data_IF_725325291345
#
_entry.id   IF_725325291345
#
_cell.length_a   1.000
_cell.length_b   1.000
_cell.length_c   1.000
_cell.angle_alpha   90.00
_cell.angle_beta   90.00
_cell.angle_gamma   90.00
#
_symmetry.space_group_name_H-M   'P 1'
#
loop_
_entity.id
_entity.type
_entity.pdbx_description
1 polymer ?
#
# COMPACT_ATOMS: atom_id res chain seq x y z
N UNK A 1 -27.40 -17.43 4.75
CA UNK A 1 -26.59 -16.61 5.61
C UNK A 1 -27.21 -15.48 6.48
N UNK A 2 -27.53 -15.71 7.32
CA UNK A 2 -28.37 -14.76 8.48
C UNK A 2 -27.60 -13.70 9.04
N UNK A 3 -26.38 -12.79 7.95
CA UNK A 3 -25.44 -11.76 8.55
C UNK A 3 -25.68 -10.91 7.93
N UNK A 4 -25.58 -9.77 7.88
CA UNK A 4 -25.20 -8.75 7.01
C UNK A 4 -23.80 -8.07 7.17
N UNK A 5 -23.07 -9.43 7.83
CA UNK A 5 -21.45 -8.77 8.38
C UNK A 5 -20.94 -9.30 6.40
N UNK A 6 -19.81 -8.68 6.01
CA UNK A 6 -18.99 -8.91 4.74
C UNK A 6 -17.60 -9.32 5.51
N UNK A 7 -16.61 -9.83 4.55
CA UNK A 7 -15.45 -9.90 4.56
C UNK A 7 -14.61 -9.43 3.79
N UNK A 8 -13.34 -8.50 4.46
CA UNK A 8 -12.85 -7.93 3.14
C UNK A 8 -11.74 -8.35 3.14
N UNK A 9 -10.68 -8.64 1.83
CA UNK A 9 -9.54 -9.01 1.81
C UNK A 9 -8.64 -7.97 0.86
N UNK A 10 -7.56 -8.04 1.13
CA UNK A 10 -6.43 -6.74 0.34
C UNK A 10 -5.02 -6.90 0.63
N UNK A 11 -4.02 -6.28 -0.96
CA UNK A 11 -2.98 -7.02 -0.60
C UNK A 11 -1.99 -5.24 -0.55
N UNK A 12 -0.67 -5.37 -0.50
CA UNK A 12 0.34 -4.40 -0.28
C UNK A 12 1.75 -5.20 -0.68
N UNK A 13 1.80 -4.40 -1.64
CA UNK A 13 3.80 -5.18 -2.63
C UNK A 13 4.35 -4.06 -2.86
N UNK A 14 5.61 -3.66 -2.88
CA UNK A 14 6.09 -3.07 -3.52
C UNK A 14 8.15 -3.41 -3.44
N UNK A 15 8.29 -4.47 -3.97
CA UNK A 15 9.16 -5.03 -4.09
C UNK A 15 10.59 -3.91 -4.84
N UNK A 16 10.17 -2.92 -5.72
CA UNK A 16 10.97 -1.65 -6.60
C UNK A 16 11.71 -0.92 -4.97
N UNK A 17 10.79 -1.10 -4.32
CA UNK A 17 11.46 -0.23 -3.00
C UNK A 17 12.52 -0.92 -1.99
N UNK A 18 12.89 -1.83 -2.22
CA UNK A 18 13.71 -2.60 -1.36
C UNK A 18 15.01 -1.85 -1.13
N UNK A 19 15.61 -2.35 -2.47
CA UNK A 19 17.09 -1.63 -2.47
C UNK A 19 17.68 -0.48 -2.10
N UNK A 20 15.91 0.68 -1.78
CA UNK A 20 16.35 1.71 -1.77
C UNK A 20 16.18 1.93 -0.28
N UNK A 21 14.51 1.56 0.49
CA UNK A 21 14.74 1.58 1.83
C UNK A 21 14.00 0.23 2.38
N UNK A 22 14.50 -1.13 2.79
CA UNK A 22 13.62 -1.79 3.18
C UNK A 22 12.28 -1.98 3.93
N UNK A 23 13.28 -0.96 5.02
CA UNK A 23 11.77 -0.96 6.11
C UNK A 23 10.38 -0.08 5.74
N UNK A 24 10.43 1.21 5.01
CA UNK A 24 9.85 1.61 4.50
C UNK A 24 8.81 1.09 3.39
N UNK A 25 9.62 0.11 2.45
CA UNK A 25 9.28 -1.21 1.41
C UNK A 25 8.13 -1.45 2.66
N UNK A 26 8.58 -2.17 3.34
CA UNK A 26 7.56 -2.95 4.34
C UNK A 26 6.56 -2.26 4.84
N UNK A 27 6.62 -0.89 5.51
CA UNK A 27 5.50 -0.29 6.06
C UNK A 27 4.64 0.13 4.87
N UNK A 28 4.78 0.21 3.41
CA UNK A 28 4.14 1.01 2.54
C UNK A 28 3.18 -0.38 2.34
N UNK A 29 4.21 -1.87 2.07
CA UNK A 29 2.71 -2.73 1.91
C UNK A 29 1.57 -2.97 3.29
N UNK A 30 2.09 -3.31 4.25
CA UNK A 30 1.64 -2.81 5.48
C UNK A 30 0.16 -1.98 4.99
N UNK A 31 0.82 -0.21 5.30
CA UNK A 31 0.03 0.62 5.35
C UNK A 31 -1.11 0.25 3.94
N UNK A 32 -0.86 0.15 3.07
CA UNK A 32 -2.02 -0.20 1.61
C UNK A 32 -2.37 -1.61 1.77
N UNK A 33 -2.17 -2.79 2.21
CA UNK A 33 -2.99 -3.86 2.88
C UNK A 33 -4.70 -3.16 3.69
N UNK A 34 -3.71 -2.24 4.46
CA UNK A 34 -4.99 -1.82 5.67
C UNK A 34 -5.51 -1.01 5.18
N UNK A 35 -5.38 0.42 4.34
CA UNK A 35 -6.25 1.40 3.16
C UNK A 35 -6.92 0.54 2.55
N UNK A 36 -6.39 -0.28 2.09
CA UNK A 36 -7.57 -0.87 0.26
C UNK A 36 -8.47 -1.49 1.58
N UNK A 37 -8.66 -1.62 2.76
CA UNK A 37 -9.36 -2.99 3.61
C UNK A 37 -10.42 -1.36 4.06
N UNK A 38 -10.02 -0.43 4.43
CA UNK A 38 -10.34 1.20 5.21
C UNK A 38 -11.59 1.30 4.09
N UNK A 39 -11.09 1.96 2.90
CA UNK A 39 -11.95 2.34 1.70
C UNK A 39 -12.92 1.39 1.32
N UNK A 40 -12.65 0.53 1.63
CA UNK A 40 -13.97 -0.64 1.22
C UNK A 40 -15.31 -0.45 1.81
N UNK A 41 -14.82 0.19 3.80
CA UNK A 41 -15.77 0.22 4.70
C UNK A 41 -15.51 -0.82 6.01
N UNK A 42 -14.17 -1.36 5.66
CA UNK A 42 -13.61 -1.97 6.87
C UNK A 42 -13.35 -1.00 7.93
N UNK A 43 -13.44 -1.54 9.45
CA UNK A 43 -12.78 -0.72 10.53
C UNK A 43 -11.84 -1.21 10.82
N UNK A 44 -10.92 -0.41 10.83
CA UNK A 44 -9.43 -0.77 11.59
C UNK A 44 -9.26 -2.00 12.91
N UNK A 45 -9.98 -1.37 13.64
CA UNK A 45 -10.11 -2.50 14.45
C UNK A 45 -10.39 -3.95 14.28
N UNK A 46 -10.86 -4.76 12.97
CA UNK A 46 -11.21 -5.77 12.94
C UNK A 46 -9.72 -6.09 11.95
N UNK A 47 -9.16 -5.69 11.68
CA UNK A 47 -8.29 -6.33 10.85
C UNK A 47 -7.29 -7.01 11.06
N UNK A 48 -6.59 -7.79 10.60
CA UNK A 48 -5.24 -8.80 10.81
C UNK A 48 -4.54 -9.06 9.59
N UNK A 49 -3.74 -9.07 9.70
CA UNK A 49 -2.62 -8.89 8.66
C UNK A 49 -2.07 -10.58 8.75
N UNK A 50 -1.37 -11.18 7.62
CA UNK A 50 -0.99 -12.10 7.05
C UNK A 50 0.83 -11.46 6.16
N UNK A 51 1.80 -12.32 6.46
CA UNK A 51 2.88 -11.77 5.71
C UNK A 51 3.12 -12.68 4.98
N UNK A 52 4.42 -12.81 3.44
CA UNK A 52 4.54 -13.33 3.09
C UNK A 52 6.33 -12.74 2.33
N UNK A 53 7.41 -13.52 3.05
CA UNK A 53 8.52 -12.76 3.06
C UNK A 53 9.16 -13.48 2.12
N UNK A 54 9.45 -13.41 0.16
CA UNK A 54 9.96 -13.57 -0.41
C UNK A 54 11.57 -13.41 -0.65
N UNK A 55 12.81 -13.90 -0.03
CA UNK A 55 14.01 -13.65 -0.06
C UNK A 55 14.92 -14.36 -0.52
N UNK A 56 16.06 -13.36 -1.01
CA UNK A 56 17.48 -14.69 -1.43
C UNK A 56 18.26 -15.14 -0.37
N UNK A 57 19.46 -15.26 -0.53
CA UNK A 57 20.21 -15.54 0.64
C UNK A 57 20.30 -15.28 1.47
N UNK A 58 20.39 -15.20 2.87
CA UNK A 58 20.45 -14.37 3.96
C UNK A 58 21.84 -14.21 4.70
N UNK A 59 22.53 -15.13 3.62
CA UNK A 59 24.41 -15.41 3.86
C UNK A 59 25.00 -13.97 3.57
N UNK A 60 24.59 -13.04 2.65
CA UNK A 60 24.21 -11.69 2.20
C UNK A 60 24.27 -10.74 3.38
N UNK A 61 25.33 -10.32 4.00
CA UNK A 61 24.98 -9.07 4.63
C UNK A 61 23.90 -8.22 4.56
N UNK A 62 23.70 -7.16 3.39
CA UNK A 62 23.85 -6.20 3.00
C UNK A 62 21.58 -7.01 2.57
N UNK A 63 21.16 -8.13 2.37
CA UNK A 63 20.19 -8.74 2.40
C UNK A 63 19.48 -9.54 3.51
N UNK A 64 20.16 -9.69 4.72
CA UNK A 64 20.31 -10.03 5.75
C UNK A 64 19.87 -8.94 6.98
N UNK A 65 20.43 -7.63 6.11
CA UNK A 65 19.94 -6.00 6.97
C UNK A 65 18.74 -5.81 6.22
N UNK A 66 18.26 -5.78 4.95
CA UNK A 66 16.88 -5.26 4.14
C UNK A 66 15.91 -6.39 4.87
N UNK A 67 15.98 -7.43 5.41
CA UNK A 67 15.14 -8.65 5.98
C UNK A 67 15.00 -8.26 7.58
N UNK A 68 16.06 -7.95 7.93
CA UNK A 68 15.69 -7.31 9.68
C UNK A 68 15.27 -6.34 9.42
N UNK A 69 15.45 -4.77 8.52
CA UNK A 69 14.94 -3.48 8.53
C UNK A 69 13.16 -4.30 7.94
N UNK A 70 12.96 -5.10 7.39
CA UNK A 70 11.21 -5.13 6.64
C UNK A 70 10.76 -5.92 7.45
N UNK A 71 10.95 -6.78 8.57
CA UNK A 71 10.84 -7.37 10.03
C UNK A 71 10.50 -6.27 11.13
N UNK A 72 11.40 -5.20 11.10
CA UNK A 72 11.50 -4.46 12.14
C UNK A 72 9.73 -3.29 11.66
N UNK A 73 9.74 -3.13 10.25
CA UNK A 73 8.38 -2.67 10.53
C UNK A 73 7.54 -3.05 10.44
N UNK A 74 7.27 -4.44 10.06
CA UNK A 74 6.28 -5.11 10.43
C UNK A 74 5.76 -5.53 11.68
N UNK A 75 6.87 -5.44 12.77
CA UNK A 75 6.82 -5.08 14.33
C UNK A 75 6.37 -3.73 14.92
N UNK A 76 6.97 -2.57 14.07
CA UNK A 76 6.81 -1.29 14.67
C UNK A 76 5.06 -1.50 14.34
N UNK A 77 4.52 -1.54 13.15
CA UNK A 77 3.20 -0.93 12.16
C UNK A 77 2.44 -1.54 12.87
N UNK A 78 2.42 -2.83 13.33
CA UNK A 78 1.59 -4.23 13.75
C UNK A 78 0.93 -3.27 15.56
N UNK A 79 2.22 -3.05 15.97
CA UNK A 79 1.75 -2.15 17.53
C UNK A 79 1.15 -0.87 17.29
N UNK A 80 1.38 -0.10 16.27
CA UNK A 80 1.30 1.14 16.24
C UNK A 80 -0.43 0.74 15.79
N UNK A 81 -0.72 0.20 14.62
CA UNK A 81 -1.79 -0.10 13.82
C UNK A 81 -2.94 -0.84 14.82
N UNK A 82 -2.51 -1.42 15.80
CA UNK A 82 -2.91 -3.11 16.69
C UNK A 82 -4.27 -4.00 15.86
N UNK A 83 -3.21 -4.06 14.65
CA UNK A 83 -3.28 -4.83 13.73
C UNK A 83 -2.09 -6.38 13.83
N UNK A 84 -2.63 -7.49 14.65
CA UNK A 84 -1.73 -8.65 14.75
C UNK A 84 -1.65 -9.11 12.93
N UNK A 85 -0.30 -9.92 13.62
CA UNK A 85 -0.13 -10.56 12.13
C UNK A 85 -0.88 -11.74 12.58
N UNK A 86 -1.83 -12.82 12.04
CA UNK A 86 -2.10 -14.30 12.41
C UNK A 86 -1.74 -15.03 11.62
N UNK A 87 -0.83 -14.86 10.54
CA UNK A 87 -0.42 -15.98 9.77
C UNK A 87 1.09 -15.37 8.93
N UNK A 88 1.92 -16.33 8.67
CA UNK A 88 3.19 -16.13 8.07
C UNK A 88 3.72 -17.45 7.17
N UNK A 89 4.23 -16.62 6.18
CA UNK A 89 5.09 -17.76 5.22
C UNK A 89 6.40 -17.13 5.18
N UNK A 90 7.61 -17.78 5.23
CA UNK A 90 9.12 -17.23 4.89
C UNK A 90 9.11 -18.32 3.95
N UNK A 91 10.13 -17.31 2.40
CA UNK A 91 10.69 -17.87 1.72
C UNK A 91 12.37 -17.67 1.73
N UNK A 92 13.37 -18.17 1.58
CA UNK A 92 14.52 -18.01 1.90
C UNK A 92 15.60 -18.58 1.00
N UNK A 93 16.57 -18.21 0.51
CA UNK A 93 17.47 -18.66 -0.71
C UNK A 93 16.67 -18.52 -1.99
N UNK A 94 15.87 -17.27 -2.67
CA UNK A 94 15.29 -17.99 -3.50
C UNK A 94 15.95 -17.55 -4.88
N UNK A 95 17.26 -18.10 -5.17
CA UNK A 95 18.22 -17.78 -5.90
C UNK A 95 17.91 -18.76 -7.06
N UNK A 96 18.51 -18.78 -8.10
CA UNK A 96 18.57 -19.32 -9.16
C UNK A 96 20.11 -19.33 -9.30
N UNK A 97 20.56 -20.46 -9.59
CA UNK A 97 21.98 -20.63 -9.64
C UNK A 97 22.27 -22.06 -11.01
N UNK A 98 22.88 -21.36 -12.22
CA UNK A 98 23.06 -22.28 -13.31
C UNK A 98 24.09 -21.71 -13.87
N UNK A 99 23.81 -22.22 -15.62
CA UNK A 99 24.59 -21.28 -16.47
C UNK A 99 24.08 -20.46 -17.45
N UNK A 100 24.70 -19.91 -17.87
CA UNK A 100 24.48 -19.01 -19.07
C UNK A 100 24.85 -19.61 -20.79
N UNK A 101 24.30 -19.29 -21.55
CA UNK A 101 24.38 -19.76 -23.10
C UNK A 101 25.98 -20.06 -23.52
N UNK A 102 26.98 -19.42 -22.56
CA UNK A 102 28.28 -19.63 -23.07
C UNK A 102 29.02 -20.37 -21.76
N UNK A 103 27.86 -21.41 -21.03
CA UNK A 103 28.66 -21.87 -20.06
C UNK A 103 29.10 -21.21 -19.07
N UNK A 104 29.16 -20.04 -18.67
CA UNK A 104 29.21 -19.66 -17.19
C UNK A 104 28.35 -19.62 -16.22
N UNK A 105 28.71 -19.70 -15.27
CA UNK A 105 28.15 -19.67 -13.54
C UNK A 105 27.57 -18.67 -13.45
N UNK A 106 26.12 -18.56 -13.33
CA UNK A 106 25.32 -17.54 -13.50
C UNK A 106 24.49 -17.47 -11.97
N UNK A 107 24.20 -16.54 -11.39
CA UNK A 107 23.51 -16.64 -10.43
C UNK A 107 22.24 -15.22 -10.22
N UNK A 108 21.06 -15.48 -10.27
CA UNK A 108 20.08 -14.44 -10.01
C UNK A 108 19.18 -15.02 -9.09
N UNK A 109 19.40 -13.64 -8.41
CA UNK A 109 18.66 -13.54 -7.18
C UNK A 109 17.52 -12.97 -7.43
N UNK A 110 16.02 -13.34 -6.31
CA UNK A 110 14.96 -12.83 -6.36
C UNK A 110 15.40 -11.50 -5.89
N UNK A 111 14.77 -10.47 -6.12
CA UNK A 111 14.50 -8.69 -5.23
C UNK A 111 13.78 -9.37 -4.11
N UNK A 112 14.25 -8.96 -3.07
CA UNK A 112 13.81 -9.14 -1.57
C UNK A 112 12.36 -8.60 -1.88
N UNK A 113 11.53 -9.51 -1.93
CA UNK A 113 9.77 -8.37 -1.68
C UNK A 113 8.83 -9.10 -0.14
N UNK A 114 8.57 -8.42 -0.14
CA UNK A 114 7.24 -8.92 1.18
C UNK A 114 5.78 -8.25 0.63
N UNK A 115 5.31 -9.35 0.52
CA UNK A 115 3.63 -9.52 0.20
C UNK A 115 2.89 -9.13 1.55
N UNK A 116 2.29 -8.09 2.28
CA UNK A 116 1.27 -8.74 3.11
C UNK A 116 0.04 -8.26 2.46
N UNK A 117 -0.50 -9.59 2.91
CA UNK A 117 -2.26 -9.69 2.69
C UNK A 117 -2.64 -9.26 4.21
N UNK A 118 -4.11 -8.60 3.79
CA UNK A 118 -4.78 -8.61 5.14
C UNK A 118 -6.57 -8.85 5.05
N UNK A 119 -6.64 -9.21 6.04
CA UNK A 119 -8.26 -9.38 6.21
C UNK A 119 -8.96 -8.97 7.45
N UNK A 120 -10.38 -8.42 7.03
CA UNK A 120 -10.85 -7.46 8.10
C UNK A 120 -12.60 -7.87 7.96
N UNK A 121 -13.00 -7.55 9.00
CA UNK A 121 -14.75 -7.37 8.50
C UNK A 121 -15.67 -6.23 8.54
N UNK A 122 -16.30 -5.97 7.84
CA UNK A 122 -17.48 -5.38 7.27
C UNK A 122 -18.48 -5.42 8.23
N UNK A 123 -18.85 -4.39 9.11
CA UNK A 123 -19.83 -4.73 10.37
C UNK A 123 -21.27 -4.91 9.69
N UNK A 124 -21.43 -4.18 8.44
CA UNK A 124 -22.95 -3.97 7.62
C UNK A 124 -23.04 -4.17 6.08
N UNK A 125 -23.20 -4.69 5.28
CA UNK A 125 -23.05 -4.45 4.22
C UNK A 125 -23.50 -3.05 3.63
N UNK A 126 -24.10 -2.41 4.76
CA UNK A 126 -24.66 -0.81 3.98
C UNK A 126 -23.48 -0.14 3.71
N UNK A 127 -22.47 -0.36 4.95
CA UNK A 127 -21.21 0.16 4.67
C UNK A 127 -20.38 0.05 3.87
N UNK A 128 -20.93 -0.81 2.75
CA UNK A 128 -19.08 -1.30 1.85
C UNK A 128 -19.37 0.22 0.61
N UNK A 129 -18.31 0.63 0.72
CA UNK A 129 -17.81 1.50 -0.65
C UNK A 129 -17.04 0.93 -1.42
N UNK A 130 -17.47 1.62 -2.74
CA UNK A 130 -16.71 1.14 -4.33
C UNK A 130 -16.35 1.87 -4.78
N UNK A 131 -15.23 2.65 -5.81
CA UNK A 131 -14.43 2.91 -6.62
C UNK A 131 -15.64 3.99 -7.46
N UNK A 132 -17.19 3.73 -7.37
CA UNK A 132 -17.55 4.37 -8.67
C UNK A 132 -18.60 5.70 -7.57
N UNK A 133 -18.13 7.23 -8.34
CA UNK A 133 -18.60 8.22 -8.18
C UNK A 133 -20.81 7.96 -8.33
N UNK A 134 -20.91 8.27 -7.62
CA UNK A 134 -22.47 8.25 -7.78
C UNK A 134 -23.03 8.83 -8.14
N UNK A 135 -23.03 10.55 -8.13
CA UNK A 135 -23.59 11.92 -8.64
C UNK A 135 -22.13 12.57 -9.56
N UNK A 136 -23.43 13.44 -10.59
CA UNK A 136 -22.26 14.39 -11.24
C UNK A 136 -22.11 15.31 -10.28
N UNK A 137 -21.41 16.09 -10.43
CA UNK A 137 -20.84 17.20 -9.39
C UNK A 137 -20.43 16.74 -8.10
N UNK A 138 -20.35 15.24 -7.89
CA UNK A 138 -19.32 14.80 -6.47
C UNK A 138 -18.29 15.10 -6.09
N UNK A 139 -17.69 16.22 -5.26
CA UNK A 139 -16.63 16.60 -4.47
C UNK A 139 -15.64 15.52 -4.16
N UNK A 140 -14.58 15.58 -4.64
CA UNK A 140 -13.53 14.98 -4.70
C UNK A 140 -12.44 15.30 -3.59
N UNK A 141 -12.21 14.32 -2.37
CA UNK A 141 -11.03 14.96 -1.15
C UNK A 141 -10.04 13.77 -1.44
N UNK A 142 -9.11 14.69 -1.61
CA UNK A 142 -7.47 13.87 -1.00
C UNK A 142 -7.64 14.22 0.40
N UNK A 143 -7.51 12.30 1.17
CA UNK A 143 -6.79 12.20 2.51
C UNK A 143 -5.83 11.86 2.88
N UNK A 144 -5.31 12.71 3.64
CA UNK A 144 -3.24 12.95 3.86
C UNK A 144 -2.89 13.84 2.95
N UNK A 145 -1.10 13.72 3.50
CA UNK A 145 -0.66 14.60 1.86
C UNK A 145 0.47 13.92 1.29
N UNK A 146 0.83 14.94 0.06
CA UNK A 146 1.72 14.21 -0.88
C UNK A 146 3.06 14.85 -0.73
N UNK A 147 4.08 13.99 -0.63
CA UNK A 147 5.31 13.81 -0.32
C UNK A 147 6.40 14.17 -1.99
N UNK A 148 7.51 14.56 -1.75
CA UNK A 148 8.44 14.54 -3.06
C UNK A 148 8.99 13.03 -3.16
N UNK A 149 8.17 12.12 -3.25
CA UNK A 149 8.68 10.27 -2.63
C UNK A 149 8.43 9.66 -3.81
N UNK A 150 9.35 10.06 -4.67
CA UNK A 150 9.21 9.22 -5.70
C UNK A 150 10.27 7.96 -6.48
N UNK A 151 10.84 7.80 -5.74
CA UNK A 151 12.13 6.44 -5.80
C UNK A 151 11.39 5.46 -5.32
N UNK A 152 11.60 4.10 -7.02
CA UNK A 152 11.26 3.03 -7.27
C UNK A 152 9.69 3.22 -7.49
N UNK A 153 9.14 4.36 -7.87
CA UNK A 153 7.90 4.41 -8.58
C UNK A 153 8.15 3.98 -10.14
N UNK A 154 6.82 3.30 -10.84
CA UNK A 154 6.95 3.61 -12.22
C UNK A 154 7.22 4.65 -12.79
N UNK A 155 6.81 5.96 -12.81
CA UNK A 155 7.16 6.89 -12.66
C UNK A 155 8.51 7.22 -12.89
N UNK A 156 9.19 7.13 -12.04
CA UNK A 156 10.87 7.26 -12.06
C UNK A 156 11.47 6.29 -13.10
N UNK A 157 10.89 5.12 -13.20
CA UNK A 157 11.23 3.92 -13.96
C UNK A 157 11.23 4.77 -15.46
N UNK A 158 9.80 5.20 -16.10
CA UNK A 158 9.82 5.81 -17.31
C UNK A 158 10.72 6.93 -17.75
N UNK A 159 10.76 7.69 -16.86
CA UNK A 159 11.73 8.91 -17.07
C UNK A 159 12.82 8.69 -16.61
N UNK A 160 13.25 8.06 -15.97
CA UNK A 160 14.85 7.64 -15.67
C UNK A 160 15.65 8.92 -14.79
N UNK A 161 14.40 8.95 -13.73
CA UNK A 161 14.62 10.10 -12.84
C UNK A 161 15.29 9.35 -11.38
N UNK A 162 16.24 9.83 -11.28
CA UNK A 162 17.00 9.11 -9.91
C UNK A 162 16.30 9.86 -8.63
N UNK A 163 15.72 9.23 -7.87
CA UNK A 163 15.45 9.71 -6.58
C UNK A 163 15.80 8.49 -5.53
N UNK A 164 15.89 8.48 -4.36
CA UNK A 164 16.30 7.57 -3.26
C UNK A 164 14.79 8.09 -2.57
N UNK A 165 14.38 8.48 -2.69
CA UNK A 165 13.21 8.86 -1.30
C UNK A 165 12.10 8.08 -2.21
N UNK A 166 11.38 6.92 -0.95
CA UNK A 166 10.31 5.83 -0.88
C UNK A 166 9.28 6.44 -0.02
N UNK A 167 7.43 6.33 -0.67
CA UNK A 167 6.90 6.98 0.68
C UNK A 167 7.25 6.47 1.78
N UNK A 168 6.97 7.37 2.74
CA UNK A 168 6.55 7.24 4.62
C UNK A 168 5.68 6.89 4.55
N UNK A 169 5.61 5.92 5.76
CA UNK A 169 4.04 5.70 6.73
C UNK A 169 4.47 6.50 7.75
N UNK A 170 3.90 7.87 8.02
CA UNK A 170 3.84 8.33 8.99
C UNK A 170 2.16 7.37 10.05
N UNK A 171 2.50 6.57 11.09
CA UNK A 171 1.68 5.54 11.77
C UNK A 171 0.83 6.35 12.30
N UNK A 172 0.66 7.03 13.32
CA UNK A 172 0.06 8.49 14.16
C UNK A 172 -1.22 9.12 12.82
N UNK A 173 -0.10 9.50 12.10
CA UNK A 173 -0.94 9.91 11.06
C UNK A 173 -2.00 9.34 10.49
N UNK A 174 -1.70 8.40 9.78
CA UNK A 174 -2.57 7.02 9.36
C UNK A 174 -2.92 6.77 9.70
N UNK A 175 -2.91 6.07 11.49
CA UNK A 175 -4.32 5.56 12.17
C UNK A 175 -5.24 6.22 12.28
N UNK A 176 -4.84 7.93 12.59
CA UNK A 176 -6.03 8.59 12.85
C UNK A 176 -7.16 9.40 11.30
N UNK A 177 -6.26 9.35 10.16
CA UNK A 177 -7.05 9.51 9.11
C UNK A 177 -7.67 7.84 9.13
N UNK A 178 -7.38 7.06 8.76
CA UNK A 178 -8.42 6.05 9.01
C UNK A 178 -9.51 5.67 9.90
N UNK A 179 -9.74 5.96 11.10
CA UNK A 179 -10.47 6.08 12.33
C UNK A 179 -11.52 7.24 11.58
N UNK A 180 -11.15 8.72 11.23
CA UNK A 180 -11.85 9.21 10.66
C UNK A 180 -12.22 9.15 9.54
N UNK A 181 -12.33 8.42 8.51
CA UNK A 181 -12.58 7.99 7.17
C UNK A 181 -13.46 6.79 7.87
N UNK A 182 -13.38 6.02 8.78
CA UNK A 182 -14.70 5.07 9.19
C UNK A 182 -15.42 5.59 9.84
N UNK A 183 -15.12 6.74 10.29
CA UNK A 183 -16.65 7.65 10.67
C UNK A 183 -17.59 8.14 10.39
N UNK A 184 -16.75 9.14 9.06
CA UNK A 184 -17.48 9.42 8.29
C UNK A 184 -17.99 8.65 7.29
N UNK A 185 -17.83 7.27 7.06
CA UNK A 185 -18.27 6.26 6.09
C UNK A 185 -19.23 5.81 6.88
N UNK A 186 -19.42 6.03 8.67
CA UNK A 186 -21.11 5.18 9.25
C UNK A 186 -21.29 6.25 9.32
N UNK A 187 -21.32 7.21 9.28
CA UNK A 187 -22.37 8.29 9.15
C UNK A 187 -22.83 8.94 7.64
N UNK A 188 -22.52 8.10 6.45
CA UNK A 188 -22.80 8.00 5.47
C UNK A 188 -22.23 9.15 4.51
N UNK A 189 -21.31 10.07 4.94
CA UNK A 189 -20.84 11.33 4.15
C UNK A 189 -20.06 10.88 3.10
N UNK A 190 -19.44 9.98 2.92
CA UNK A 190 -18.78 9.29 1.82
C UNK A 190 -19.62 8.39 0.52
N UNK A 191 -19.78 8.51 -0.63
CA UNK A 191 -20.24 7.68 -1.70
C UNK A 191 -19.37 6.59 -2.18
N UNK A 192 -18.11 7.02 -2.13
CA UNK A 192 -17.46 6.56 -3.22
C UNK A 192 -15.78 6.40 -2.45
N UNK A 193 -15.55 5.93 -2.52
CA UNK A 193 -13.29 5.63 -2.48
C UNK A 193 -12.48 4.99 -3.12
N UNK A 194 -11.64 5.22 -3.16
CA UNK A 194 -10.31 4.78 -3.76
C UNK A 194 -8.88 5.35 -2.74
N UNK A 195 -7.70 4.10 -2.43
CA UNK A 195 -6.84 4.43 -2.14
C UNK A 195 -5.75 4.46 -3.06
N UNK A 196 -5.31 5.79 -2.64
CA UNK A 196 -3.86 6.04 -3.55
C UNK A 196 -2.55 4.83 -3.54
N UNK A 197 -2.63 4.21 -4.69
CA UNK A 197 -1.30 2.98 -4.41
C UNK A 197 -0.53 3.27 -5.82
N UNK A 198 0.05 2.29 -6.29
CA UNK A 198 0.70 2.05 -8.08
C UNK A 198 0.24 3.05 -8.71
N UNK A 199 0.95 3.84 -9.33
CA UNK A 199 0.15 5.02 -10.18
C UNK A 199 0.26 6.57 -9.71
N UNK A 200 -0.30 6.34 -8.29
CA UNK A 200 0.22 7.57 -7.39
C UNK A 200 -1.87 8.15 -8.00
N UNK A 201 -2.14 9.65 -7.61
CA UNK A 201 -3.30 9.84 -7.69
C UNK A 201 -3.72 10.05 -8.73
N UNK A 202 -3.03 9.99 -9.98
CA UNK A 202 -3.64 10.14 -11.30
C UNK A 202 -3.95 8.97 -12.05
N UNK A 203 -3.69 7.43 -11.76
CA UNK A 203 -3.95 6.27 -11.97
C UNK A 203 -5.16 6.08 -10.66
N UNK A 204 -5.16 6.54 -9.76
CA UNK A 204 -6.60 6.29 -8.84
C UNK A 204 -7.98 6.88 -9.26
N UNK A 205 -7.59 8.53 -9.73
CA UNK A 205 -8.66 9.19 -10.47
C UNK A 205 -9.03 8.67 -11.67
N UNK A 206 -8.07 8.14 -12.46
CA UNK A 206 -8.09 7.46 -13.68
C UNK A 206 -9.49 6.34 -13.59
N UNK A 207 -8.57 5.17 -12.31
CA UNK A 207 -9.41 4.37 -12.43
C UNK A 207 -11.06 4.68 -11.84
N UNK A 208 -11.44 5.54 -10.85
CA UNK A 208 -12.69 6.12 -10.36
C UNK A 208 -13.72 6.29 -11.85
N UNK A 209 -12.82 7.04 -12.50
CA UNK A 209 -13.55 7.60 -14.07
C UNK A 209 -14.20 6.73 -14.93
N UNK A 210 -12.86 5.72 -15.36
CA UNK A 210 -13.86 4.66 -16.03
C UNK A 210 -13.94 3.57 -15.55
N UNK A 211 -14.55 3.27 -13.85
CA UNK A 211 -15.67 2.37 -13.31
C UNK A 211 -16.78 3.59 -13.67
N UNK A 212 -17.20 4.62 -13.66
CA UNK A 212 -17.81 5.46 -13.66
C UNK A 212 -18.51 5.78 -14.70
N UNK A 213 -17.76 5.60 -16.00
CA UNK A 213 -18.13 5.92 -17.15
C UNK A 213 -18.13 7.49 -17.04
N UNK A 214 -17.57 8.48 -16.05
CA UNK A 214 -17.63 9.69 -15.93
C UNK A 214 -16.12 10.25 -16.39
N UNK A 215 -16.71 11.93 -17.07
CA UNK A 215 -15.09 12.46 -16.78
C UNK A 215 -15.09 12.65 -15.29
N UNK A 216 -13.65 13.07 -15.19
CA UNK A 216 -13.34 14.42 -14.03
C UNK A 216 -12.45 15.62 -14.42
N UNK A 217 -12.52 16.60 -13.99
CA UNK A 217 -12.06 17.91 -14.34
C UNK A 217 -11.13 17.83 -12.66
N UNK A 218 -9.91 17.64 -12.94
CA UNK A 218 -9.34 18.20 -11.32
C UNK A 218 -7.65 19.31 -11.26
N UNK A 219 -8.34 19.95 -10.39
CA UNK A 219 -7.30 20.79 -9.83
C UNK A 219 -6.13 20.52 -9.24
N UNK A 220 -5.46 20.64 -9.26
CA UNK A 220 -4.03 20.24 -8.30
C UNK A 220 -3.35 21.70 -7.54
N UNK A 221 -3.64 22.65 -7.88
CA UNK A 221 -3.38 24.17 -7.40
C UNK A 221 -3.48 23.57 -5.59
N UNK A 222 -4.17 23.26 -4.85
CA UNK A 222 -4.48 23.26 -3.87
C UNK A 222 -3.72 21.61 -2.92
N UNK A 223 -3.64 20.83 -3.45
CA UNK A 223 -2.75 19.77 -2.99
C UNK A 223 -2.27 19.94 -1.68
N UNK A 224 -2.58 19.08 -0.67
CA UNK A 224 -1.69 19.36 0.49
C UNK A 224 -0.42 18.24 0.60
N UNK A 225 0.48 19.40 0.94
CA UNK A 225 2.01 18.41 0.85
C UNK A 225 2.36 18.62 2.03
N UNK A 226 3.57 17.57 1.98
CA UNK A 226 4.38 17.68 3.04
C UNK A 226 5.52 19.15 2.90
N UNK A 227 5.97 18.86 1.85
CA UNK A 227 7.14 19.70 1.65
C UNK A 227 6.38 21.06 0.97
N UNK A 228 6.47 22.63 1.61
CA UNK A 228 5.79 23.21 0.99
C UNK A 228 5.98 23.66 -0.57
N UNK A 229 6.72 23.08 -1.66
CA UNK A 229 6.98 23.18 -2.78
C UNK A 229 7.48 21.73 -3.06
N UNK A 230 6.54 21.15 -3.67
CA UNK A 230 6.46 20.17 -5.30
C UNK A 230 6.65 21.43 -6.21
N UNK A 231 8.33 21.49 -6.63
CA UNK A 231 8.56 21.99 -8.36
C UNK A 231 8.02 20.99 -9.32
#
# INVERSE_FOLDING_TARGET
>A
FNSNKCIGLSQGIYPNYTDIDSYNMAACCIDTAIRNLIVTGCDLSTVALLDNFCWSSPENSEKLYQLKMAAKACYDLSLAFETPFISGKDSMYNDFNGYDKRNRKIKISIPPTLLISSIGIIKSYNNLLTIVPHSIDDLVYIIGKTGNEIGGSEFAKIFTINNNKVPQVYKEIAKENYNCFSKANQNKLITSAISVGIGGLGIALSKMAIASRKGLKVNLSNINTIDKKID
#
